data_IF_429944884897
#
_entry.id   IF_429944884897
#
_cell.length_a   1.000
_cell.length_b   1.000
_cell.length_c   1.000
_cell.angle_alpha   90.00
_cell.angle_beta   90.00
_cell.angle_gamma   90.00
#
_symmetry.space_group_name_H-M   'P 1'
#
loop_
_entity.id
_entity.type
_entity.pdbx_description
1 polymer ?
#
# COMPACT_ATOMS: atom_id res chain seq x y z
N UNK A 1 -7.17 -2.90 -26.52
CA UNK A 1 -6.96 -4.18 -25.78
C UNK A 1 -6.74 -3.90 -24.60
N UNK A 2 -7.77 -3.75 -23.76
CA UNK A 2 -7.54 -3.65 -22.18
C UNK A 2 -5.85 -4.24 -21.70
N UNK A 3 -5.11 -3.98 -20.74
CA UNK A 3 -3.99 -4.35 -20.33
C UNK A 3 -4.66 -5.35 -19.45
N UNK A 4 -4.53 -6.64 -19.34
CA UNK A 4 -4.53 -7.84 -18.33
C UNK A 4 -3.87 -7.30 -16.79
N UNK A 5 -4.41 -7.24 -15.79
CA UNK A 5 -4.23 -6.78 -14.35
C UNK A 5 -3.61 -7.63 -13.63
N UNK A 6 -2.22 -7.69 -13.41
CA UNK A 6 -1.73 -9.32 -12.79
C UNK A 6 -2.22 -9.05 -11.39
N UNK A 7 -2.64 -10.86 -10.80
CA UNK A 7 -2.61 -10.58 -9.47
C UNK A 7 -1.83 -10.31 -8.54
N UNK A 8 -1.83 -10.02 -7.32
CA UNK A 8 -0.70 -9.49 -6.43
C UNK A 8 0.48 -10.59 -6.60
N UNK A 9 0.28 -12.00 -6.34
CA UNK A 9 1.37 -12.71 -5.80
C UNK A 9 2.02 -13.02 -7.22
N UNK A 10 1.73 -12.60 -8.30
CA UNK A 10 2.59 -12.62 -9.81
C UNK A 10 3.10 -10.94 -10.16
N UNK A 11 2.25 -9.83 -9.22
CA UNK A 11 2.99 -8.85 -9.33
C UNK A 11 4.64 -8.74 -8.30
N UNK A 12 3.84 -9.39 -6.91
CA UNK A 12 5.08 -9.36 -6.05
C UNK A 12 6.46 -9.88 -6.14
N UNK A 13 6.53 -11.20 -7.68
CA UNK A 13 7.44 -12.05 -7.75
C UNK A 13 8.03 -11.36 -8.60
N UNK A 14 7.36 -10.11 -9.54
CA UNK A 14 7.85 -9.34 -10.39
C UNK A 14 9.00 -8.29 -9.68
N UNK A 15 8.44 -7.89 -8.59
CA UNK A 15 8.83 -6.93 -7.89
C UNK A 15 10.39 -7.35 -6.79
N UNK A 16 9.95 -8.34 -6.77
CA UNK A 16 10.89 -9.86 -5.80
C UNK A 16 12.04 -9.80 -6.84
N UNK A 17 12.05 -9.59 -7.45
CA UNK A 17 13.51 -10.16 -8.75
C UNK A 17 13.93 -9.02 -9.42
N UNK A 18 13.15 -7.59 -9.42
CA UNK A 18 13.78 -7.01 -9.54
C UNK A 18 14.82 -6.21 -8.74
N UNK A 19 13.91 -6.20 -7.15
CA UNK A 19 14.50 -6.18 -5.81
C UNK A 19 16.12 -6.63 -5.95
N UNK A 20 16.05 -8.09 -5.96
CA UNK A 20 17.00 -8.88 -5.44
C UNK A 20 18.32 -8.74 -6.51
N UNK A 21 17.69 -8.05 -7.79
CA UNK A 21 18.84 -7.40 -8.54
C UNK A 21 19.37 -5.89 -8.59
N UNK A 22 18.52 -5.23 -8.15
CA UNK A 22 18.82 -3.66 -7.95
C UNK A 22 19.00 -2.96 -6.45
N UNK A 23 18.18 -3.55 -5.65
CA UNK A 23 17.89 -3.05 -4.03
C UNK A 23 17.84 -4.51 -3.56
N UNK A 24 18.96 -5.20 -3.12
CA UNK A 24 18.72 -6.40 -2.46
C UNK A 24 18.37 -6.17 -0.67
N UNK A 25 19.07 -4.33 -0.25
CA UNK A 25 18.16 -4.08 1.25
C UNK A 25 17.10 -3.69 1.33
N UNK A 26 16.25 -3.24 0.42
CA UNK A 26 14.60 -3.39 0.34
C UNK A 26 13.84 -4.65 0.13
N UNK A 27 15.19 -5.62 -0.52
CA UNK A 27 14.16 -6.94 -0.52
C UNK A 27 14.17 -7.51 1.30
N UNK A 28 15.17 -7.25 2.10
CA UNK A 28 15.23 -7.80 3.07
C UNK A 28 15.06 -6.92 3.74
N UNK A 29 13.94 -5.85 4.16
CA UNK A 29 13.20 -5.13 4.28
C UNK A 29 11.57 -5.93 4.53
N UNK A 30 11.44 -6.80 3.46
CA UNK A 30 10.12 -7.50 3.45
C UNK A 30 10.12 -8.61 3.78
N UNK A 31 9.17 -8.48 5.05
CA UNK A 31 8.83 -9.76 6.06
C UNK A 31 8.61 -10.94 5.25
N UNK A 32 8.46 -12.30 5.59
CA UNK A 32 8.17 -13.40 5.01
C UNK A 32 6.52 -13.75 5.30
N UNK A 33 6.54 -14.16 4.08
CA UNK A 33 4.48 -14.40 3.99
C UNK A 33 3.90 -14.67 5.19
N UNK A 34 3.07 -14.19 5.54
CA UNK A 34 1.80 -13.91 6.51
C UNK A 34 1.21 -15.76 6.70
N UNK A 35 0.95 -15.86 7.74
CA UNK A 35 0.46 -17.36 7.61
C UNK A 35 -0.94 -17.90 7.95
N UNK A 36 -1.66 -18.38 7.70
CA UNK A 36 -2.93 -18.69 7.33
C UNK A 36 -3.53 -18.31 9.04
N UNK A 37 -3.08 -18.87 9.75
CA UNK A 37 -3.51 -18.53 11.18
C UNK A 37 -3.42 -16.37 11.65
N UNK A 38 -2.43 -16.55 10.98
CA UNK A 38 -2.46 -14.76 11.77
C UNK A 38 -3.62 -14.02 10.49
N UNK A 39 -3.59 -14.39 9.56
CA UNK A 39 -5.13 -13.84 8.93
C UNK A 39 -6.10 -14.14 9.07
N UNK A 40 -6.45 -15.29 9.90
CA UNK A 40 -7.88 -16.06 10.71
C UNK A 40 -7.95 -15.19 11.87
N UNK A 41 -6.96 -15.21 12.33
CA UNK A 41 -7.07 -14.11 13.97
C UNK A 41 -7.49 -13.07 13.51
N UNK A 42 -6.13 -11.90 12.67
CA UNK A 42 -6.83 -10.69 12.43
C UNK A 42 -8.42 -10.65 11.73
N UNK A 43 -8.93 -11.50 10.51
CA UNK A 43 -10.41 -11.44 10.40
C UNK A 43 -11.41 -11.35 11.71
N UNK A 44 -10.90 -12.48 12.76
CA UNK A 44 -11.71 -12.50 13.81
C UNK A 44 -11.82 -11.34 14.73
N UNK A 45 -10.60 -10.63 14.77
CA UNK A 45 -10.57 -9.42 15.91
C UNK A 45 -11.28 -8.00 14.81
N UNK A 46 -11.21 -8.08 13.14
CA UNK A 46 -11.92 -7.12 12.51
C UNK A 46 -12.97 -7.09 12.65
N UNK A 47 -13.94 -8.11 12.64
CA UNK A 47 -14.81 -8.78 12.32
C UNK A 47 -15.30 -8.92 11.11
N UNK A 48 -14.34 -8.39 10.14
CA UNK A 48 -14.38 -8.70 8.83
C UNK A 48 -13.39 -9.32 8.09
N UNK A 49 -13.77 -10.29 6.81
CA UNK A 49 -12.79 -10.57 5.80
C UNK A 49 -11.63 -9.88 5.26
N UNK A 50 -10.79 -10.57 5.30
CA UNK A 50 -9.61 -9.43 4.34
C UNK A 50 -9.79 -9.41 3.25
N UNK A 51 -9.60 -8.42 2.15
CA UNK A 51 -9.76 -8.54 1.12
C UNK A 51 -9.24 -9.81 0.17
N UNK A 52 -9.56 -10.07 -0.72
CA UNK A 52 -8.89 -10.92 -1.29
C UNK A 52 -7.57 -10.64 -2.04
N UNK A 53 -7.38 -9.72 -2.26
CA UNK A 53 -5.88 -9.33 -3.31
C UNK A 53 -5.01 -8.82 -1.98
N UNK A 54 -5.85 -8.36 -0.85
CA UNK A 54 -4.64 -8.30 0.66
C UNK A 54 -4.43 -9.12 1.16
N UNK A 55 -5.10 -10.04 1.22
CA UNK A 55 -5.14 -11.66 2.08
C UNK A 55 -3.77 -12.54 1.07
N UNK A 56 -3.71 -12.24 -0.21
CA UNK A 56 -2.82 -12.74 -1.13
C UNK A 56 -1.73 -12.07 -1.48
N UNK A 57 -1.59 -10.54 -1.54
CA UNK A 57 -0.81 -9.57 -0.92
C UNK A 57 0.28 -10.33 0.28
N UNK A 58 -0.38 -10.12 1.95
CA UNK A 58 0.30 -10.86 2.41
C UNK A 58 0.68 -12.48 2.88
N UNK A 59 0.51 -12.91 1.66
CA UNK A 59 0.68 -14.48 1.73
C UNK A 59 2.03 -14.38 0.64
N UNK A 60 2.59 -13.06 -0.16
CA UNK A 60 3.58 -13.01 -0.54
C UNK A 60 4.59 -12.14 0.77
N UNK A 61 4.19 -11.30 0.89
CA UNK A 61 5.04 -10.58 2.07
C UNK A 61 3.62 -9.78 3.41
N UNK A 62 4.39 -10.43 4.59
CA UNK A 62 3.54 -9.60 6.02
C UNK A 62 3.84 -8.49 6.11
N UNK A 63 3.57 -7.56 4.92
CA UNK A 63 4.28 -6.04 5.03
C UNK A 63 5.94 -6.13 5.06
N UNK A 64 6.15 -5.06 6.07
CA UNK A 64 7.11 -4.29 5.71
C UNK A 64 8.43 -4.59 7.70
N UNK A 65 9.08 -5.05 7.40
CA UNK A 65 10.14 -5.11 9.14
C UNK A 65 10.20 -3.89 9.71
N UNK A 66 10.37 -2.71 8.77
CA UNK A 66 10.69 -1.59 8.95
C UNK A 66 10.00 -0.19 7.98
N UNK A 67 9.74 0.66 8.37
CA UNK A 67 9.49 1.74 7.19
C UNK A 67 10.49 1.80 5.84
N UNK A 68 9.95 1.53 4.64
CA UNK A 68 10.71 1.62 3.60
C UNK A 68 9.83 2.55 2.67
N UNK A 69 10.46 2.81 1.50
CA UNK A 69 9.33 3.71 0.28
C UNK A 69 9.60 2.60 -0.87
N UNK A 70 9.22 1.41 -0.40
CA UNK A 70 8.99 0.36 -1.43
C UNK A 70 8.38 0.38 -2.62
N UNK A 71 7.01 0.66 -2.59
CA UNK A 71 5.92 1.22 -2.93
C UNK A 71 5.87 2.98 -2.94
N UNK A 72 4.81 3.40 -4.01
CA UNK A 72 5.06 4.94 -4.26
C UNK A 72 3.73 5.06 -3.00
N UNK A 73 4.17 6.69 -2.03
CA UNK A 73 3.46 7.01 -1.29
C UNK A 73 3.67 6.30 0.16
N UNK A 74 3.74 4.98 -0.08
CA UNK A 74 3.26 4.22 1.11
C UNK A 74 4.08 3.02 1.49
N UNK A 75 4.06 2.68 2.87
CA UNK A 75 4.57 1.13 3.49
C UNK A 75 3.83 0.53 3.67
N UNK A 76 3.47 -1.19 3.16
CA UNK A 76 2.32 -1.77 3.37
C UNK A 76 3.15 -2.37 4.70
N UNK A 77 1.53 -2.53 5.66
CA UNK A 77 1.98 -2.79 7.15
C UNK A 77 1.60 -4.59 7.02
N UNK A 78 1.78 -5.18 8.19
CA UNK A 78 2.14 -6.57 8.43
C UNK A 78 0.58 -6.69 8.75
N UNK A 79 0.46 -8.01 9.04
CA UNK A 79 -1.18 -8.36 9.64
C UNK A 79 -1.39 -7.93 11.44
N UNK A 80 -0.56 -7.33 11.70
CA UNK A 80 -0.74 -7.17 13.36
C UNK A 80 -0.61 -5.07 13.12
N UNK A 81 0.00 -5.52 12.15
CA UNK A 81 0.18 -3.49 12.27
C UNK A 81 -1.43 -3.45 11.45
N UNK A 82 -2.25 -3.99 10.97
CA UNK A 82 -3.48 -3.81 10.44
C UNK A 82 -4.63 -3.97 11.37
N UNK A 83 -3.90 -4.80 12.39
CA UNK A 83 -5.48 -5.20 13.69
C UNK A 83 -5.05 -3.59 14.35
N UNK A 84 -3.46 -3.56 14.80
CA UNK A 84 -3.30 -2.71 15.74
C UNK A 84 -4.14 -1.44 15.17
N UNK A 85 -3.58 -0.97 14.04
CA UNK A 85 -4.34 0.77 13.27
C UNK A 85 -6.09 0.38 13.53
N UNK A 86 -6.19 -0.68 13.04
CA UNK A 86 -7.65 -0.62 12.70
C UNK A 86 -8.42 -0.44 13.99
N UNK A 87 -7.49 -1.13 14.99
CA UNK A 87 -8.30 -1.07 16.40
C UNK A 87 -8.12 0.11 16.55
N UNK A 88 -6.99 0.99 16.59
CA UNK A 88 -7.17 2.34 17.14
C UNK A 88 -7.71 3.16 16.56
N UNK A 89 -8.32 3.45 14.88
CA UNK A 89 -8.86 4.30 14.80
C UNK A 89 -10.26 4.00 15.18
N UNK A 90 -10.99 2.93 15.03
CA UNK A 90 -12.03 2.34 15.64
C UNK A 90 -12.36 2.81 17.13
N UNK A 91 -11.11 2.81 17.71
CA UNK A 91 -11.38 3.97 18.96
C UNK A 91 -12.02 5.06 19.17
N UNK A 92 -10.80 5.20 18.31
CA UNK A 92 -10.80 7.07 18.19
C UNK A 92 -12.39 7.45 17.37
N UNK A 93 -12.58 7.31 16.44
CA UNK A 93 -13.50 7.14 15.63
C UNK A 93 -14.71 6.79 17.18
N UNK A 94 -14.86 5.96 17.63
CA UNK A 94 -16.37 5.62 18.60
C UNK A 94 -16.10 7.33 19.87
N UNK A 95 -14.87 7.43 20.15
CA UNK A 95 -14.70 8.55 21.35
C UNK A 95 -15.17 9.88 20.93
N UNK A 96 -14.94 9.89 19.40
CA UNK A 96 -15.46 11.55 18.91
C UNK A 96 -16.24 11.45 17.57
N UNK A 97 -17.01 10.48 17.87
CA UNK A 97 -18.04 10.37 16.72
C UNK A 97 -17.50 10.82 14.77
N UNK A 98 -16.43 9.59 14.67
CA UNK A 98 -15.94 9.99 13.18
C UNK A 98 -16.49 8.78 12.43
N UNK A 99 -17.27 8.06 13.25
CA UNK A 99 -17.95 7.13 12.42
C UNK A 99 -19.18 7.71 11.65
N UNK A 100 -19.55 8.89 12.28
CA UNK A 100 -20.65 10.04 10.85
C UNK A 100 -20.08 10.68 10.15
N UNK A 101 -20.66 10.31 8.89
CA UNK A 101 -20.63 11.35 7.84
C UNK A 101 -21.06 12.34 8.20
N UNK A 102 -20.10 13.90 8.22
CA UNK A 102 -20.42 15.23 8.73
C UNK A 102 -20.91 15.82 7.21
N UNK A 103 -21.76 17.09 7.55
CA UNK A 103 -22.65 17.23 6.26
C UNK A 103 -21.91 18.29 5.20
N UNK A 104 -20.21 18.56 5.78
CA UNK A 104 -19.41 18.70 4.73
C UNK A 104 -18.43 18.03 4.19
N UNK A 105 -18.43 16.79 4.70
CA UNK A 105 -17.96 15.63 4.17
C UNK A 105 -18.46 14.41 3.17
N UNK A 106 -17.81 14.06 2.58
CA UNK A 106 -18.50 13.00 1.76
C UNK A 106 -18.07 11.33 2.27
N UNK A 107 -17.31 11.38 3.14
CA UNK A 107 -16.92 10.14 3.92
C UNK A 107 -16.66 10.41 5.43
N UNK A 108 -17.10 9.85 6.48
CA UNK A 108 -16.63 9.38 7.29
C UNK A 108 -15.05 9.72 7.72
N UNK A 109 -14.52 9.94 9.07
CA UNK A 109 -12.91 9.94 8.95
C UNK A 109 -12.66 8.64 9.36
N UNK A 110 -13.84 7.36 9.85
CA UNK A 110 -13.50 6.13 9.87
C UNK A 110 -14.43 5.43 9.71
N UNK A 111 -14.64 4.16 8.85
CA UNK A 111 -15.52 3.16 8.34
C UNK A 111 -15.24 1.62 9.09
N UNK A 112 -15.91 1.02 9.45
CA UNK A 112 -15.86 -0.28 10.07
C UNK A 112 -15.71 -1.28 9.31
N UNK A 113 -16.12 -0.98 7.55
CA UNK A 113 -15.99 -1.60 6.55
C UNK A 113 -14.38 -1.15 6.09
N UNK A 114 -13.52 -0.31 6.56
CA UNK A 114 -12.55 0.30 5.60
C UNK A 114 -10.99 -0.57 6.55
N UNK A 115 -10.53 -1.47 5.53
CA UNK A 115 -9.28 -2.44 6.12
C UNK A 115 -8.01 -1.75 5.30
N UNK A 116 -7.37 -0.87 7.02
CA UNK A 116 -5.86 -0.42 6.89
C UNK A 116 -5.07 -1.57 5.84
N UNK A 117 -3.93 -1.00 4.81
CA UNK A 117 -3.15 -2.20 4.62
C UNK A 117 -1.47 -1.36 4.52
N UNK A 118 -1.86 -0.03 4.24
CA UNK A 118 -0.21 0.66 4.41
C UNK A 118 -0.67 2.08 5.28
N UNK A 119 0.84 3.08 5.27
CA UNK A 119 0.36 3.58 6.23
C UNK A 119 1.57 4.77 5.12
N UNK A 120 1.63 6.30 5.21
CA UNK A 120 2.40 7.04 4.64
C UNK A 120 3.48 7.82 5.58
N UNK A 121 4.37 8.03 5.39
CA UNK A 121 5.54 8.72 6.11
C UNK A 121 5.19 9.64 7.60
N UNK A 122 3.99 10.52 6.91
CA UNK A 122 3.21 11.26 7.89
C UNK A 122 2.02 10.72 8.92
N UNK A 123 1.90 9.24 8.63
CA UNK A 123 0.99 8.22 9.80
C UNK A 123 -0.24 8.39 9.27
N UNK A 124 -0.63 8.49 8.19
CA UNK A 124 -2.06 8.76 7.37
C UNK A 124 -2.02 7.18 6.86
N UNK A 125 -3.28 6.63 6.97
CA UNK A 125 -3.80 5.16 6.71
C UNK A 125 -3.82 5.22 5.05
N UNK A 126 -3.51 4.76 4.47
CA UNK A 126 -4.43 4.06 3.31
C UNK A 126 -5.58 2.64 3.37
N UNK A 127 -6.13 2.87 3.07
CA UNK A 127 -7.70 1.73 3.51
C UNK A 127 -8.06 1.17 1.82
N UNK A 128 -8.65 0.19 2.51
CA UNK A 128 -9.34 -0.45 1.07
C UNK A 128 -10.93 -0.60 1.54
N UNK A 129 -11.66 -0.35 0.72
CA UNK A 129 -12.83 -0.09 1.28
C UNK A 129 -13.64 -1.50 0.78
N UNK A 130 -14.19 -1.74 1.46
CA UNK A 130 -15.40 -3.45 1.87
C UNK A 130 -16.75 -3.11 1.74
N UNK A 131 -17.11 -1.94 1.41
CA UNK A 131 -18.63 -1.41 1.52
C UNK A 131 -19.01 -2.09 0.58
N UNK A 132 -20.59 -2.47 0.27
CA UNK A 132 -21.03 -3.22 -0.91
C UNK A 132 -20.94 -2.04 -2.12
N UNK A 133 -20.86 -2.16 -3.07
CA UNK A 133 -20.65 -1.53 -3.98
C UNK A 133 -20.12 -1.72 -5.50
N UNK A 134 -20.60 -1.13 -6.60
CA UNK A 134 -19.99 -1.99 -8.07
C UNK A 134 -18.57 -2.42 -8.40
N UNK A 135 -18.16 -1.62 -7.57
CA UNK A 135 -16.56 -1.90 -7.84
C UNK A 135 -15.74 -1.55 -6.45
N UNK A 136 -15.97 -2.75 -5.82
CA UNK A 136 -15.58 -3.21 -4.32
C UNK A 136 -14.02 -3.00 -4.06
N UNK A 137 -13.04 -2.82 -3.33
CA UNK A 137 -11.36 -2.97 -2.87
C UNK A 137 -10.96 -1.93 -3.23
N UNK A 138 -11.24 -0.46 -3.80
CA UNK A 138 -11.06 0.82 -3.46
C UNK A 138 -9.96 0.81 -3.00
N UNK A 139 -9.09 1.60 -3.36
CA UNK A 139 -7.72 2.45 -2.14
C UNK A 139 -8.31 3.94 -1.80
N UNK A 140 -8.01 4.38 -1.05
CA UNK A 140 -8.37 5.73 -0.48
C UNK A 140 -7.60 5.79 1.14
N UNK A 141 -7.33 7.18 1.35
CA UNK A 141 -6.93 7.56 2.63
C UNK A 141 -7.52 7.15 3.72
N UNK A 142 -7.16 7.69 4.88
CA UNK A 142 -8.70 7.44 6.34
C UNK A 142 -7.50 7.78 7.26
N UNK A 143 -8.13 8.77 8.74
CA UNK A 143 -7.22 8.60 9.86
C UNK A 143 -6.40 9.70 10.13
N UNK A 144 -6.60 11.14 9.55
CA UNK A 144 -5.50 12.16 9.72
C UNK A 144 -6.61 12.97 10.37
N UNK A 145 -7.27 14.41 9.26
CA UNK A 145 -7.86 15.59 9.73
C UNK A 145 -9.04 15.72 9.45
N UNK A 146 -9.54 15.15 8.39
CA UNK A 146 -10.96 14.91 7.73
C UNK A 146 -11.52 13.84 7.52
N UNK A 147 -12.58 13.67 6.70
CA UNK A 147 -13.43 12.20 6.59
C UNK A 147 -12.34 11.57 5.39
N UNK A 148 -12.23 10.44 5.02
CA UNK A 148 -11.47 9.31 4.00
C UNK A 148 -11.78 10.36 2.38
N UNK A 149 -10.62 9.89 1.88
CA UNK A 149 -10.58 10.61 0.88
C UNK A 149 -10.26 9.48 -0.35
N UNK A 150 -11.20 9.17 -1.38
CA UNK A 150 -11.49 8.05 -2.61
C UNK A 150 -11.20 8.93 -3.79
N UNK A 151 -11.05 10.01 -4.13
CA UNK A 151 -11.09 10.65 -5.15
C UNK A 151 -10.17 10.12 -6.27
N UNK A 152 -8.71 10.18 -5.75
CA UNK A 152 -8.27 9.69 -6.89
C UNK A 152 -7.30 8.10 -6.21
N UNK A 153 -8.62 7.10 -6.08
CA UNK A 153 -8.82 5.77 -6.00
C UNK A 153 -7.96 5.32 -6.78
N UNK A 154 -7.10 4.30 -6.54
CA UNK A 154 -6.92 2.95 -7.09
C UNK A 154 -7.98 1.97 -7.21
N UNK A 155 -8.36 1.48 -8.38
CA UNK A 155 -9.86 0.11 -8.15
C UNK A 155 -9.49 -0.98 -7.37
N UNK A 156 -8.00 -1.40 -6.94
CA UNK A 156 -7.46 -1.73 -5.95
C UNK A 156 -6.62 -2.24 -6.48
N UNK A 157 -6.33 -3.12 -4.53
CA UNK A 157 -4.60 -3.13 -4.71
C UNK A 157 -3.35 -4.05 -5.65
N UNK A 158 -4.27 -4.93 -6.47
CA UNK A 158 -3.93 -5.47 -7.50
C UNK A 158 -3.73 -4.76 -8.40
N UNK A 159 -4.20 -3.37 -9.25
CA UNK A 159 -3.47 -2.48 -9.51
C UNK A 159 -2.78 -1.91 -9.38
N UNK A 160 -2.38 -1.29 -8.29
CA UNK A 160 -1.30 -0.68 -7.93
C UNK A 160 -0.07 -1.11 -7.95
N UNK A 161 -0.38 -2.60 -7.43
CA UNK A 161 0.92 -3.62 -7.71
C UNK A 161 1.55 -3.93 -8.91
N UNK A 162 0.37 -4.30 -9.98
CA UNK A 162 0.69 -4.24 -11.36
C UNK A 162 1.49 -3.19 -11.61
N UNK A 163 0.54 -1.93 -11.76
CA UNK A 163 1.18 -0.57 -12.21
C UNK A 163 3.19 -0.64 -11.29
N UNK A 164 3.19 -0.95 -10.48
CA UNK A 164 4.69 -1.04 -9.88
C UNK A 164 5.18 -2.22 -10.44
N UNK A 165 4.70 -3.18 -10.66
CA UNK A 165 5.86 -4.16 -10.96
C UNK A 165 5.76 -3.58 -12.74
N UNK A 166 5.13 -2.73 -13.70
CA UNK A 166 4.92 -2.35 -14.75
C UNK A 166 6.28 -1.10 -15.20
N UNK A 167 6.58 -0.61 -13.83
CA UNK A 167 7.31 0.72 -13.77
C UNK A 167 8.29 0.27 -13.76
N UNK A 168 8.63 -0.83 -12.76
CA UNK A 168 10.53 -1.56 -12.79
C UNK A 168 10.54 -1.55 -13.96
N UNK A 169 9.73 -2.76 -14.67
CA UNK A 169 9.99 -3.82 -15.67
C UNK A 169 10.26 -3.23 -17.46
N UNK A 170 9.34 -2.30 -17.40
CA UNK A 170 9.01 -1.49 -18.41
C UNK A 170 9.52 -0.28 -18.16
N UNK A 171 9.65 0.57 -17.37
CA UNK A 171 9.57 1.77 -17.42
C UNK A 171 8.78 2.60 -17.32
N UNK A 172 8.93 4.04 -16.64
CA UNK A 172 7.55 4.84 -16.73
C UNK A 172 7.19 5.21 -14.97
N UNK A 173 6.06 5.54 -14.35
CA UNK A 173 5.49 5.70 -13.60
C UNK A 173 4.66 4.72 -13.05
N UNK A 174 3.97 5.55 -11.72
CA UNK A 174 3.07 5.16 -11.16
C UNK A 174 2.54 6.10 -10.58
N UNK A 175 1.37 7.04 -11.80
CA UNK A 175 0.39 7.99 -11.23
C UNK A 175 2.11 8.91 -11.88
N UNK A 176 2.04 10.04 -11.37
CA UNK A 176 3.34 10.73 -11.32
C UNK A 176 4.61 10.49 -10.64
N UNK A 177 4.65 9.61 -10.24
CA UNK A 177 5.75 8.82 -9.56
C UNK A 177 6.94 7.87 -10.03
N UNK A 178 7.72 8.00 -10.18
CA UNK A 178 8.78 7.53 -11.02
C UNK A 178 10.03 6.11 -10.08
N UNK A 179 10.15 5.60 -10.31
CA UNK A 179 11.27 5.01 -9.67
C UNK A 179 13.00 5.01 -9.95
N UNK A 180 13.31 5.39 -8.77
CA UNK A 180 14.77 6.38 -8.39
C UNK A 180 15.46 5.15 -7.55
N UNK A 181 17.12 5.39 -7.57
CA UNK A 181 17.55 4.62 -6.60
C UNK A 181 18.70 5.81 -5.84
N UNK A 182 18.14 5.86 -4.62
CA UNK A 182 18.97 6.47 -3.83
C UNK A 182 20.61 6.08 -3.96
N UNK A 183 21.80 6.77 -3.23
CA UNK A 183 23.08 6.68 -3.01
C UNK A 183 23.34 5.38 -2.38
N UNK A 184 22.45 4.98 -1.69
CA UNK A 184 22.62 3.52 -0.80
C UNK A 184 22.12 2.48 -1.35
N UNK A 185 21.56 2.77 -2.53
CA UNK A 185 20.65 1.90 -3.40
C UNK A 185 19.54 1.37 -3.37
N UNK A 186 18.83 2.06 -1.96
CA UNK A 186 17.50 1.62 -1.74
C UNK A 186 16.41 2.90 -2.99
N UNK A 187 15.06 2.17 -3.17
CA UNK A 187 14.28 2.56 -3.89
C UNK A 187 13.60 3.31 -3.24
N UNK A 188 13.31 4.53 -4.74
CA UNK A 188 12.83 5.52 -3.84
C UNK A 188 11.64 6.74 -5.01
N UNK A 189 10.89 6.63 -4.93
CA UNK A 189 9.54 7.15 -5.90
C UNK A 189 9.77 8.48 -6.03
N UNK A 190 9.28 9.58 -6.84
CA UNK A 190 9.62 10.77 -7.02
C UNK A 190 9.02 11.36 -7.90
N UNK A 191 8.56 12.94 -8.06
CA UNK A 191 8.17 12.68 -9.40
C UNK A 191 9.17 12.99 -10.88
N UNK A 192 8.69 13.17 -11.42
CA UNK A 192 9.70 13.09 -12.94
C UNK A 192 10.86 13.94 -12.94
N UNK A 193 11.58 13.42 -13.17
CA UNK A 193 13.17 14.82 -13.47
C UNK A 193 13.81 15.19 -11.97
N UNK A 194 12.94 14.08 -10.68
CA UNK A 194 13.88 14.55 -9.44
C UNK A 194 15.41 14.00 -9.71
N UNK A 195 16.12 14.79 -8.94
CA UNK A 195 17.17 15.33 -9.61
C UNK A 195 18.30 14.36 -7.61
N UNK A 196 17.92 15.23 -6.76
CA UNK A 196 18.11 14.84 -5.32
C UNK A 196 17.38 14.91 -4.35
N UNK A 197 17.23 13.92 -3.27
CA UNK A 197 17.22 13.45 -1.98
C UNK A 197 17.74 13.98 -0.74
N UNK A 198 17.28 15.03 0.02
CA UNK A 198 18.37 15.59 1.23
C UNK A 198 19.41 16.13 1.08
N UNK A 199 19.60 16.60 -0.92
CA UNK A 199 21.10 16.73 -1.59
C UNK A 199 22.35 15.75 -1.65
N UNK A 200 21.39 14.93 -1.34
CA UNK A 200 21.96 13.24 -2.65
C UNK A 200 21.21 13.12 -3.36
N UNK A 201 22.08 12.46 -4.52
CA UNK A 201 21.73 12.16 -5.82
C UNK A 201 20.47 11.13 -5.74
N UNK A 202 19.80 11.57 -6.91
CA UNK A 202 18.93 9.83 -7.28
C UNK A 202 19.47 9.73 -8.63
N UNK A 203 18.72 8.54 -8.72
CA UNK A 203 19.94 7.86 -9.90
C UNK A 203 18.38 7.16 -10.53
N UNK A 204 17.78 7.23 -11.82
CA UNK A 204 16.56 6.39 -12.76
C UNK A 204 16.55 5.12 -12.03
N UNK A 205 16.01 4.60 -11.72
CA UNK A 205 16.14 3.09 -11.13
C UNK A 205 16.22 2.38 -13.04
N UNK A 206 16.90 0.76 -12.75
CA UNK A 206 16.74 0.43 -13.96
C UNK A 206 15.91 -0.29 -14.58
N UNK A 207 15.54 -0.52 -15.45
CA UNK A 207 14.61 -0.64 -16.10
C UNK A 207 14.72 -2.60 -16.31
N UNK A 208 14.07 -3.48 -15.78
CA UNK A 208 14.05 -5.21 -15.94
C UNK A 208 14.84 -5.89 -15.07
N UNK A 209 15.54 -7.09 -15.73
CA UNK A 209 16.28 -7.67 -15.15
C UNK A 209 17.18 -8.02 -15.65
N UNK A 210 18.08 -7.03 -16.31
CA UNK A 210 19.14 -7.23 -17.76
C UNK A 210 18.45 -8.12 -18.67
#
# INVERSE_FOLDING_TARGET
>A
MSQQILPPSESWRRIDAWLATHSAADLAVLNPPATPDEVRDAEQTLGIQLPGDLAESLRCHNGLSTWATLLPEQSPLSVSGIVDRWQTCMNVATENDGLTTRTWDDEPWWHPLWVPWAESADGVAQVIDQRPSPEPGRLGWAGHSGGGDFTDSWPGLAHLLDAVAQALHHGGGVRDLHPYLTEEGDLWWDEEDAHELNGQPLRPAPVGLF
#
